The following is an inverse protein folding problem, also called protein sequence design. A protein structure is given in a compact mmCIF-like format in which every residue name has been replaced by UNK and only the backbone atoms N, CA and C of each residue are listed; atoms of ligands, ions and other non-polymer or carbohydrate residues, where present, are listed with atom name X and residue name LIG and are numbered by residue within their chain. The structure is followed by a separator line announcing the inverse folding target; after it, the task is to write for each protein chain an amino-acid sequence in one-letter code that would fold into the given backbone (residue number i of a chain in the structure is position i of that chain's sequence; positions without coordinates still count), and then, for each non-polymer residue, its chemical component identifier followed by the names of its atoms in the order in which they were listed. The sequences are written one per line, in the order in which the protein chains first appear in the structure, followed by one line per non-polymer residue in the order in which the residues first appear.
data_IF_972349131418
#
_entry.id   IF_972349131418
#
_cell.length_a   1.000
_cell.length_b   1.000
_cell.length_c   1.000
_cell.angle_alpha   90.00
_cell.angle_beta   90.00
_cell.angle_gamma   90.00
#
_symmetry.space_group_name_H-M   'P 1'
#
loop_
_entity.id
_entity.type
_entity.pdbx_description
1 polymer ?
#
# COMPACT_ATOMS: atom_id res chain seq x y z
N UNK A 1 25.45 -28.60 -43.94
CA UNK A 1 25.48 -27.19 -43.46
C UNK A 1 24.29 -27.22 -42.91
N UNK A 2 24.02 -27.01 -41.75
CA UNK A 2 22.12 -26.37 -41.15
C UNK A 2 22.76 -25.11 -40.26
N UNK A 3 23.23 -24.09 -40.47
CA UNK A 3 23.04 -22.80 -40.08
C UNK A 3 21.42 -23.02 -39.11
N UNK A 4 21.82 -23.40 -38.22
CA UNK A 4 20.77 -22.67 -36.91
C UNK A 4 20.53 -21.39 -37.09
N UNK A 5 20.04 -20.98 -37.86
CA UNK A 5 19.46 -18.80 -37.39
C UNK A 5 18.81 -18.67 -35.85
N UNK A 6 20.04 -18.63 -35.36
CA UNK A 6 19.53 -18.17 -34.09
C UNK A 6 19.19 -17.18 -34.08
N UNK A 7 17.09 -17.03 -34.28
CA UNK A 7 16.92 -15.69 -34.65
C UNK A 7 16.73 -15.13 -33.16
N UNK A 8 17.49 -14.11 -33.12
CA UNK A 8 18.47 -13.22 -31.89
C UNK A 8 16.77 -12.58 -31.40
N UNK A 9 16.14 -12.97 -30.51
CA UNK A 9 14.77 -12.26 -29.64
C UNK A 9 15.62 -10.99 -29.05
N UNK A 10 14.98 -9.84 -30.21
CA UNK A 10 14.87 -8.47 -29.91
C UNK A 10 15.32 -8.30 -28.10
N UNK A 11 16.27 -8.06 -27.17
CA UNK A 11 16.46 -7.75 -26.24
C UNK A 11 15.83 -6.45 -25.67
N UNK A 12 15.07 -7.35 -24.70
CA UNK A 12 14.05 -6.10 -24.09
C UNK A 12 14.21 -5.18 -23.76
N UNK A 13 14.57 -4.01 -23.73
CA UNK A 13 15.48 -2.71 -23.09
C UNK A 13 14.99 -2.67 -21.82
N UNK A 14 16.13 -2.07 -20.89
CA UNK A 14 15.61 -2.11 -19.43
C UNK A 14 14.80 -1.46 -18.97
N UNK A 15 14.28 -0.21 -19.62
CA UNK A 15 13.66 0.35 -19.02
C UNK A 15 12.06 0.12 -19.27
N UNK A 16 12.31 -0.77 -20.67
CA UNK A 16 10.90 -1.07 -20.55
C UNK A 16 10.62 -2.62 -19.42
N UNK A 17 11.47 -3.09 -19.04
CA UNK A 17 11.37 -4.14 -17.92
C UNK A 17 11.62 -2.99 -16.19
N UNK A 18 11.88 -1.79 -16.08
CA UNK A 18 11.32 -1.46 -14.95
C UNK A 18 10.01 -1.01 -15.31
N UNK A 19 9.56 -0.08 -16.27
CA UNK A 19 8.26 0.05 -16.29
C UNK A 19 6.89 -0.81 -16.25
N UNK A 20 7.51 -2.14 -16.70
CA UNK A 20 6.90 -3.39 -16.76
C UNK A 20 6.71 -3.51 -14.88
N UNK A 21 7.72 -3.95 -14.37
CA UNK A 21 8.26 -3.90 -12.77
C UNK A 21 7.39 -3.26 -11.97
N UNK A 22 7.16 -2.02 -12.12
CA UNK A 22 6.52 -0.73 -11.74
C UNK A 22 4.94 -0.85 -11.99
N UNK A 23 4.53 -1.90 -12.72
CA UNK A 23 3.38 -1.98 -13.09
C UNK A 23 2.60 -3.48 -12.49
N UNK A 24 3.61 -3.99 -12.38
CA UNK A 24 3.98 -5.38 -11.83
C UNK A 24 3.71 -4.70 -9.74
N UNK A 25 4.28 -4.16 -9.66
CA UNK A 25 4.03 -3.74 -8.32
C UNK A 25 2.80 -3.41 -7.78
N UNK A 26 1.91 -2.17 -8.52
CA UNK A 26 0.62 -1.81 -8.50
C UNK A 26 0.02 -3.12 -8.38
N UNK A 27 -0.29 -3.63 -9.02
CA UNK A 27 -1.13 -5.55 -9.51
C UNK A 27 -1.04 -5.73 -8.28
N UNK A 28 0.41 -6.01 -7.53
CA UNK A 28 0.41 -7.23 -5.78
C UNK A 28 -0.33 -6.03 -5.45
N UNK A 29 -0.13 -4.86 -5.43
CA UNK A 29 -0.65 -3.80 -4.10
C UNK A 29 -2.24 -4.11 -4.45
N UNK A 30 -2.75 -3.41 -5.46
CA UNK A 30 -4.49 -3.56 -5.48
C UNK A 30 -5.16 -5.24 -5.55
N UNK A 31 -3.84 -6.45 -5.73
CA UNK A 31 -4.76 -7.76 -5.18
C UNK A 31 -4.20 -7.96 -3.37
N UNK A 32 -3.44 -7.05 -3.03
CA UNK A 32 -3.37 -7.22 -1.68
C UNK A 32 -4.36 -6.63 -0.89
N UNK A 33 -4.60 -5.34 -1.76
CA UNK A 33 -6.23 -4.45 -0.84
C UNK A 33 -7.47 -5.73 -1.31
N UNK A 34 -7.51 -6.29 -2.33
CA UNK A 34 -8.92 -6.79 -3.06
C UNK A 34 -9.21 -8.23 -1.57
N UNK A 35 -7.42 -8.84 -1.49
CA UNK A 35 -7.17 -9.89 -0.24
C UNK A 35 -7.69 -9.08 1.03
N UNK A 36 -7.14 -8.64 1.20
CA UNK A 36 -7.50 -7.37 2.36
C UNK A 36 -9.22 -7.56 2.80
N UNK A 37 -9.69 -6.66 1.92
CA UNK A 37 -11.01 -6.50 1.98
C UNK A 37 -11.73 -7.60 1.78
N UNK A 38 -11.64 -9.01 1.32
CA UNK A 38 -12.12 -10.12 1.39
C UNK A 38 -12.12 -10.40 2.89
N UNK A 39 -10.86 -10.81 3.80
CA UNK A 39 -10.52 -10.85 4.96
C UNK A 39 -11.49 -10.09 6.04
N UNK A 40 -11.84 -8.94 5.59
CA UNK A 40 -12.80 -8.00 6.29
C UNK A 40 -13.82 -8.44 6.46
N UNK A 41 -14.56 -9.31 5.13
CA UNK A 41 -16.01 -9.01 4.56
C UNK A 41 -16.44 -7.72 4.51
N UNK A 42 -15.35 -6.83 3.73
CA UNK A 42 -15.79 -5.37 3.51
C UNK A 42 -16.70 -5.31 2.81
N UNK A 43 -18.03 -4.09 2.97
CA UNK A 43 -19.18 -3.99 2.06
C UNK A 43 -18.33 -3.92 0.79
N UNK A 44 -19.17 -4.14 -0.26
CA UNK A 44 -18.98 -3.12 -1.69
C UNK A 44 -19.47 -1.88 -1.55
N UNK A 45 -17.89 -1.38 -2.37
CA UNK A 45 -18.63 0.15 -2.95
C UNK A 45 -19.89 0.61 -2.92
N UNK A 46 -19.83 1.14 -3.27
CA UNK A 46 -21.36 2.13 -3.40
C UNK A 46 -22.77 1.37 -2.94
N UNK A 47 -22.52 0.31 -1.83
CA UNK A 47 -23.36 -0.30 -0.97
C UNK A 47 -23.71 0.77 -0.04
N UNK A 48 -24.98 1.01 0.63
CA UNK A 48 -25.76 1.26 1.75
C UNK A 48 -24.80 0.71 3.14
N UNK A 49 -24.30 -0.68 3.16
CA UNK A 49 -23.00 -1.38 3.99
C UNK A 49 -21.82 -0.04 4.16
N UNK A 50 -21.43 -0.14 2.85
CA UNK A 50 -20.23 0.79 2.46
C UNK A 50 -20.74 2.22 2.71
N UNK A 51 -21.53 3.06 2.85
CA UNK A 51 -21.61 4.03 2.50
C UNK A 51 -21.82 4.59 4.55
N UNK A 52 -22.43 3.27 5.45
CA UNK A 52 -22.62 3.39 6.50
C UNK A 52 -21.18 3.50 7.43
N UNK A 53 -20.61 2.36 6.90
CA UNK A 53 -19.04 2.37 7.48
C UNK A 53 -18.53 3.18 6.57
N UNK A 54 -18.11 4.09 5.57
CA UNK A 54 -17.66 5.40 5.09
C UNK A 54 -17.77 6.61 5.78
N UNK A 55 -18.96 6.53 6.52
CA UNK A 55 -19.71 7.74 7.24
C UNK A 55 -18.79 7.87 8.48
N UNK A 56 -18.69 6.66 8.98
CA UNK A 56 -18.00 6.54 10.44
C UNK A 56 -16.10 6.78 10.55
N UNK A 57 -16.27 6.66 9.22
CA UNK A 57 -14.29 6.40 9.05
C UNK A 57 -13.37 7.26 10.19
N UNK A 58 -13.85 8.76 10.45
CA UNK A 58 -12.91 9.53 11.14
C UNK A 58 -13.26 9.45 12.74
N UNK A 59 -14.64 8.65 12.52
CA UNK A 59 -14.11 8.22 14.05
C UNK A 59 -13.57 7.25 14.99
N UNK A 60 -13.20 7.18 15.98
CA UNK A 60 -12.49 6.04 16.80
C UNK A 60 -13.00 4.61 16.53
N UNK A 61 -14.08 4.31 16.23
CA UNK A 61 -14.55 3.03 15.62
C UNK A 61 -13.77 2.75 13.78
N UNK A 62 -13.92 3.64 13.36
CA UNK A 62 -13.26 3.85 11.60
C UNK A 62 -11.71 3.65 11.72
N UNK A 63 -11.17 4.60 12.71
CA UNK A 63 -9.41 4.15 13.13
C UNK A 63 -9.27 2.89 13.72
N UNK A 64 -10.36 2.38 14.56
CA UNK A 64 -9.84 0.97 14.55
C UNK A 64 -9.57 0.32 13.93
N UNK A 65 -10.89 0.14 12.70
CA UNK A 65 -10.97 -0.55 11.79
C UNK A 65 -9.61 -0.65 10.63
N UNK A 66 -9.29 0.84 10.45
CA UNK A 66 -8.42 1.01 9.64
C UNK A 66 -6.61 0.22 10.27
N UNK A 67 -6.56 0.70 11.32
CA UNK A 67 -5.71 -0.45 12.39
C UNK A 67 -5.48 -1.83 11.98
N UNK A 68 -6.89 -2.33 12.03
CA UNK A 68 -7.06 -4.09 11.93
C UNK A 68 -7.07 -4.07 10.09
N UNK A 69 -6.98 -3.46 9.84
CA UNK A 69 -6.96 -3.86 8.05
C UNK A 69 -5.47 -3.89 7.34
N UNK A 70 -5.23 -2.59 7.97
CA UNK A 70 -3.39 -2.10 8.09
C UNK A 70 -2.35 -3.63 8.83
N UNK A 71 -3.02 -4.18 9.93
CA UNK A 71 -2.82 -5.44 10.39
C UNK A 71 -2.92 -6.58 9.63
N UNK A 72 -3.79 -7.19 9.03
CA UNK A 72 -4.01 -7.87 8.12
C UNK A 72 -3.30 -7.77 7.11
N UNK A 73 -3.37 -6.40 6.14
CA UNK A 73 -2.22 -6.21 4.99
C UNK A 73 -1.16 -7.06 5.49
N UNK A 74 -0.32 -6.83 6.57
CA UNK A 74 1.04 -6.90 6.73
C UNK A 74 0.85 -8.45 7.25
N UNK A 75 -0.16 -8.89 7.75
CA UNK A 75 0.49 -10.29 8.30
C UNK A 75 0.09 -10.91 6.87
N UNK A 76 -1.15 -10.81 5.93
CA UNK A 76 -1.03 -11.27 4.57
C UNK A 76 0.69 -11.31 3.75
N UNK A 77 1.45 -9.98 3.48
CA UNK A 77 2.65 -10.16 3.35
C UNK A 77 3.68 -11.04 3.53
N UNK A 78 3.43 -10.51 5.12
CA UNK A 78 4.33 -11.44 5.85
C UNK A 78 3.98 -13.39 5.44
N UNK A 79 3.35 -14.14 5.68
CA UNK A 79 2.69 -15.01 5.18
C UNK A 79 3.24 -15.97 3.66
N UNK A 80 2.74 -14.50 2.47
CA UNK A 80 2.76 -14.72 1.26
C UNK A 80 4.68 -14.96 1.14
N UNK A 81 4.98 -13.69 1.29
CA UNK A 81 6.71 -14.02 1.72
C UNK A 81 7.31 -14.65 1.97
N UNK A 82 7.08 -15.52 3.41
CA UNK A 82 7.25 -16.66 3.85
C UNK A 82 7.33 -18.12 2.62
N UNK A 83 6.31 -18.20 2.59
CA UNK A 83 5.71 -19.00 1.76
C UNK A 83 6.62 -18.76 -0.05
N UNK A 84 6.60 -17.78 -0.23
CA UNK A 84 7.47 -17.66 -1.31
C UNK A 84 8.68 -17.65 -1.55
N UNK A 85 10.14 -17.73 0.20
CA UNK A 85 11.12 -17.84 -0.40
C UNK A 85 11.64 -16.49 0.05
N UNK A 86 11.29 -15.59 -0.04
CA UNK A 86 11.71 -13.83 -0.34
C UNK A 86 12.33 -13.92 1.31
N UNK A 87 11.87 -14.64 2.12
CA UNK A 87 12.44 -14.59 3.42
C UNK A 87 13.83 -14.86 3.71
N UNK A 88 14.94 -14.31 2.96
CA UNK A 88 16.03 -14.76 2.97
C UNK A 88 16.92 -14.12 2.63
N UNK A 89 17.58 -13.24 3.82
CA UNK A 89 18.86 -12.27 3.69
C UNK A 89 17.84 -10.59 3.64
N UNK A 90 17.30 -10.63 5.29
CA UNK A 90 17.91 -9.07 5.84
C UNK A 90 18.48 -9.91 7.33
N UNK A 91 19.56 -9.40 7.55
CA UNK A 91 20.37 -8.96 8.60
C UNK A 91 19.71 -8.41 9.77
N UNK A 92 19.53 -8.95 10.98
CA UNK A 92 19.02 -8.37 12.21
C UNK A 92 19.44 -6.90 12.22
N UNK A 93 19.03 -5.87 11.51
CA UNK A 93 19.61 -4.69 12.01
C UNK A 93 19.54 -4.39 13.74
N UNK A 94 20.40 -4.65 14.55
CA UNK A 94 21.41 -4.19 15.64
C UNK A 94 20.53 -2.86 16.01
N UNK A 95 19.18 -3.02 16.71
CA UNK A 95 18.96 -1.33 17.23
C UNK A 95 20.61 -0.86 17.88
N UNK A 96 20.18 0.80 17.57
CA UNK A 96 21.58 1.71 18.08
C UNK A 96 20.67 2.00 19.74
N UNK A 97 21.68 2.05 20.19
CA UNK A 97 21.03 2.08 21.78
C UNK A 97 20.01 3.65 22.16
N UNK A 98 19.22 3.61 22.57
CA UNK A 98 18.22 5.04 23.26
C UNK A 98 19.30 6.16 23.63
N UNK A 99 19.53 7.15 22.71
CA UNK A 99 19.89 8.14 22.73
C UNK A 99 19.06 9.35 23.34
N UNK A 100 18.43 8.80 24.45
CA UNK A 100 17.49 10.51 24.85
C UNK A 100 17.79 11.96 24.23
N UNK A 101 16.56 12.14 23.64
CA UNK A 101 16.42 13.26 23.06
C UNK A 101 15.06 14.16 23.28
N UNK A 102 15.72 15.18 24.26
CA UNK A 102 14.80 16.34 24.77
C UNK A 102 14.10 16.79 23.90
N UNK A 103 12.60 16.82 24.57
CA UNK A 103 11.75 17.46 23.92
C UNK A 103 11.52 18.94 23.09
N UNK A 104 11.69 19.61 22.56
CA UNK A 104 11.46 20.25 21.73
C UNK A 104 10.71 21.07 21.39
N UNK A 105 9.65 21.52 22.11
CA UNK A 105 8.34 22.53 21.83
C UNK A 105 8.50 22.92 20.51
N UNK A 106 7.68 23.34 19.51
CA UNK A 106 7.88 23.85 18.86
C UNK A 106 5.75 23.61 18.23
N UNK A 107 5.82 25.31 18.15
CA UNK A 107 4.46 25.82 18.48
C UNK A 107 3.28 25.60 17.35
N UNK A 108 2.16 24.83 16.91
CA UNK A 108 1.45 25.01 16.09
C UNK A 108 1.00 25.94 15.22
N UNK A 109 0.74 26.10 14.41
CA UNK A 109 0.28 27.43 13.32
C UNK A 109 -0.84 26.78 12.76
N UNK A 110 -2.01 26.22 12.54
CA UNK A 110 -3.14 26.00 12.27
C UNK A 110 -3.53 26.79 10.89
N UNK A 111 -2.63 26.29 9.41
CA UNK A 111 -3.38 26.84 8.36
C UNK A 111 -4.53 26.09 7.80
N UNK A 112 -5.41 26.62 8.34
CA UNK A 112 -7.08 26.32 8.11
C UNK A 112 -7.00 26.45 6.70
N UNK A 113 -6.75 25.25 5.69
CA UNK A 113 -6.62 25.80 4.42
C UNK A 113 -8.59 25.44 4.12
N UNK A 114 -9.00 26.87 4.02
CA UNK A 114 -10.23 27.03 3.82
C UNK A 114 -10.30 26.65 2.00
N UNK A 115 -11.20 25.32 1.99
CA UNK A 115 -11.71 25.11 0.36
C UNK A 115 -12.85 25.75 0.22
N UNK A 116 -12.69 26.33 -1.06
CA UNK A 116 -13.16 27.81 -1.47
C UNK A 116 -14.52 26.65 -2.03
N UNK A 117 -16.24 27.38 -1.65
CA UNK A 117 -17.34 26.68 -1.88
C UNK A 117 -17.59 26.99 -3.16
N UNK A 118 -17.08 27.56 -4.05
CA UNK A 118 -17.16 27.79 -5.69
C UNK A 118 -16.47 25.96 -6.24
N UNK A 119 -15.71 25.53 -5.46
CA UNK A 119 -15.27 24.03 -6.38
C UNK A 119 -16.07 22.88 -5.92
N UNK A 120 -17.43 22.67 -5.45
CA UNK A 120 -18.14 22.25 -5.33
C UNK A 120 -18.80 21.96 -6.48
N UNK A 121 -19.20 23.16 -7.41
CA UNK A 121 -20.52 23.44 -8.10
C UNK A 121 -19.73 23.20 -9.89
N UNK A 122 -18.84 22.28 -10.02
CA UNK A 122 -18.51 21.67 -11.21
C UNK A 122 -18.88 19.83 -10.75
N UNK A 123 -20.34 19.50 -11.66
CA UNK A 123 -20.55 18.34 -11.80
C UNK A 123 -19.59 16.89 -12.06
#
# INVERSE_FOLDING_TARGET
MSECESVDAAAVPNNVLDELAEVLIDRLDQLLDRLTDRALAAPTPGSAAWESEWSIRNTETGRARERERSRIRAELVRRAGAGLGTVGSAPPVASPPLVDSVPRSRRVRAARRRVDEAQLAFF
#
